data_IF_167036151018
#
_entry.id   IF_167036151018
#
_cell.length_a   1.000
_cell.length_b   1.000
_cell.length_c   1.000
_cell.angle_alpha   90.00
_cell.angle_beta   90.00
_cell.angle_gamma   90.00
#
_symmetry.space_group_name_H-M   'P 1'
#
loop_
_entity.id
_entity.type
_entity.pdbx_description
1 polymer ?
#
# COMPACT_ATOMS: atom_id res chain seq x y z
N UNK A 1 -10.02 6.52 -21.90
CA UNK A 1 -9.97 4.90 -21.63
C UNK A 1 -8.82 4.92 -20.57
N UNK A 2 -8.98 3.93 -19.46
CA UNK A 2 -7.50 4.24 -18.78
C UNK A 2 -7.15 2.98 -18.93
N UNK A 3 -5.81 2.88 -19.63
CA UNK A 3 -4.81 2.24 -19.89
C UNK A 3 -4.49 1.39 -18.99
N UNK A 4 -4.69 0.05 -18.78
CA UNK A 4 -3.56 -0.61 -17.45
C UNK A 4 -1.70 -1.35 -18.60
N UNK A 5 -1.08 -0.78 -17.61
CA UNK A 5 0.34 -0.69 -17.80
C UNK A 5 0.99 -1.62 -16.53
N UNK A 6 2.09 -2.25 -16.55
CA UNK A 6 2.95 -2.52 -15.69
C UNK A 6 4.40 -1.77 -15.60
N UNK A 7 4.47 -1.58 -14.14
CA UNK A 7 5.80 -1.79 -13.59
C UNK A 7 6.69 -2.27 -12.93
N UNK A 8 7.91 -2.30 -12.37
CA UNK A 8 8.80 -3.11 -12.06
C UNK A 8 8.54 -3.00 -10.81
N UNK A 9 8.73 -3.67 -9.76
CA UNK A 9 8.45 -3.10 -8.09
C UNK A 9 9.71 -2.62 -8.27
N UNK A 10 10.27 -1.04 -7.93
CA UNK A 10 11.87 -0.57 -7.25
C UNK A 10 11.21 -0.84 -5.93
N UNK A 11 12.72 -0.89 -5.47
CA UNK A 11 13.42 -0.16 -4.07
C UNK A 11 12.63 0.72 -3.62
N UNK A 12 12.40 1.84 -4.68
CA UNK A 12 11.87 3.39 -4.12
C UNK A 12 10.02 3.32 -4.62
N UNK A 13 9.54 2.24 -5.73
CA UNK A 13 8.55 2.64 -5.62
C UNK A 13 7.51 1.76 -4.37
N UNK A 14 8.16 0.64 -3.85
CA UNK A 14 8.06 0.10 -2.54
C UNK A 14 8.26 0.58 -1.51
N UNK A 15 9.29 1.69 -1.51
CA UNK A 15 9.82 2.66 -0.24
C UNK A 15 8.27 3.47 -0.17
N UNK A 16 7.94 4.11 -1.32
CA UNK A 16 6.81 5.06 -1.71
C UNK A 16 5.30 4.12 -1.29
N UNK A 17 5.46 3.44 -1.42
CA UNK A 17 4.53 2.52 -1.10
C UNK A 17 4.22 2.40 0.21
N UNK A 18 4.86 2.41 1.14
CA UNK A 18 4.72 1.92 2.73
C UNK A 18 4.88 3.07 3.00
N UNK A 19 5.20 4.05 2.60
CA UNK A 19 5.27 5.43 3.13
C UNK A 19 3.49 6.05 2.99
N UNK A 20 2.77 5.92 2.34
CA UNK A 20 1.69 6.01 1.58
C UNK A 20 1.15 5.04 3.15
N UNK A 21 1.44 3.98 3.26
CA UNK A 21 0.63 2.78 4.29
C UNK A 21 1.03 3.28 5.36
N UNK A 22 1.72 3.84 6.17
CA UNK A 22 2.10 4.36 7.18
C UNK A 22 1.74 5.56 7.45
N UNK A 23 1.29 6.48 5.99
CA UNK A 23 0.63 7.77 6.45
C UNK A 23 -1.00 7.19 7.01
N UNK A 24 -1.76 6.15 6.11
CA UNK A 24 -2.63 6.13 6.40
C UNK A 24 -3.03 5.37 7.65
N UNK A 25 -1.80 4.80 8.06
CA UNK A 25 -1.96 4.21 9.77
C UNK A 25 -1.98 5.22 10.36
N UNK A 26 -0.85 6.38 10.16
CA UNK A 26 -1.18 7.68 11.02
C UNK A 26 -2.44 8.32 11.20
N UNK A 27 -3.04 8.45 10.08
CA UNK A 27 -4.47 8.95 9.97
C UNK A 27 -5.89 8.59 10.88
N UNK A 28 -5.09 6.86 10.66
CA UNK A 28 -6.41 5.98 11.59
C UNK A 28 -5.57 6.20 13.04
N UNK A 29 -4.67 6.27 13.62
CA UNK A 29 -4.59 6.12 14.81
C UNK A 29 -5.06 7.95 15.32
N UNK A 30 -5.50 8.97 14.78
CA UNK A 30 -6.03 9.94 15.26
C UNK A 30 -7.81 9.89 15.38
N UNK A 31 -8.35 9.22 14.32
CA UNK A 31 -9.53 8.19 14.87
C UNK A 31 -9.79 7.97 16.01
N UNK A 32 -11.23 8.31 16.31
CA UNK A 32 -11.94 7.34 17.81
C UNK A 32 -11.59 5.61 17.38
N UNK A 33 -11.03 5.24 18.08
CA UNK A 33 -10.70 3.40 17.93
C UNK A 33 -12.15 2.56 18.33
N UNK A 34 -12.42 2.03 17.09
CA UNK A 34 -13.76 1.10 16.51
C UNK A 34 -13.04 0.09 15.63
N UNK A 35 -14.15 -0.90 15.77
CA UNK A 35 -13.71 -2.16 14.42
C UNK A 35 -13.69 -1.60 13.58
N UNK A 36 -13.93 -1.44 12.81
CA UNK A 36 -13.63 -0.52 11.34
C UNK A 36 -12.09 0.34 11.44
N UNK A 37 -12.06 1.21 12.42
CA UNK A 37 -10.64 1.84 11.93
C UNK A 37 -9.73 0.64 12.39
N UNK A 38 -9.78 -0.07 13.29
CA UNK A 38 -9.05 -1.54 13.65
C UNK A 38 -8.58 -2.36 12.55
N UNK A 39 -9.97 -2.33 11.81
CA UNK A 39 -10.22 -3.86 10.65
C UNK A 39 -9.20 -3.06 9.53
N UNK A 40 -8.98 -1.13 9.65
CA UNK A 40 -8.39 -1.08 8.15
C UNK A 40 -6.98 -0.96 9.05
N UNK A 41 -6.50 -0.84 9.93
CA UNK A 41 -4.82 -0.41 10.58
C UNK A 41 -4.22 -1.97 9.78
N UNK A 42 -5.54 -3.09 10.44
CA UNK A 42 -5.14 -4.51 10.44
C UNK A 42 -5.16 -5.07 8.65
N UNK A 43 -5.81 -4.42 8.34
CA UNK A 43 -5.39 -4.26 6.52
C UNK A 43 -4.42 -3.89 5.89
N UNK A 44 -4.37 -2.55 6.21
CA UNK A 44 -2.99 -1.84 6.05
C UNK A 44 -1.24 -2.52 6.14
N UNK A 45 -1.56 -3.10 7.55
CA UNK A 45 -0.32 -3.76 7.55
C UNK A 45 -0.11 -5.08 6.82
N UNK A 46 -0.95 -5.90 6.18
CA UNK A 46 -1.23 -7.09 5.87
C UNK A 46 -0.65 -6.50 4.24
N UNK A 47 -1.11 -5.85 3.65
CA UNK A 47 -1.02 -5.13 2.42
C UNK A 47 0.50 -4.79 2.55
N UNK A 48 0.94 -4.28 3.57
CA UNK A 48 2.95 -3.83 3.94
C UNK A 48 3.47 -5.19 3.35
N UNK A 49 2.90 -6.10 4.38
CA UNK A 49 3.93 -7.53 4.67
C UNK A 49 3.65 -7.74 3.12
N UNK A 50 2.40 -7.99 2.70
CA UNK A 50 2.64 -8.75 1.26
C UNK A 50 3.47 -7.74 -0.01
N UNK A 51 3.71 -6.48 0.28
CA UNK A 51 4.27 -5.67 -0.58
C UNK A 51 5.93 -6.15 -0.12
N UNK A 52 6.23 -6.20 1.17
CA UNK A 52 7.98 -6.26 1.43
C UNK A 52 8.25 -7.51 1.33
N UNK A 53 7.51 -8.73 0.75
CA UNK A 53 7.35 -10.30 0.80
C UNK A 53 7.64 -10.61 -1.28
N UNK A 54 7.29 -9.52 -1.85
CA UNK A 54 7.43 -8.87 -3.51
C UNK A 54 9.13 -8.92 -3.23
N UNK A 55 9.13 -9.76 -4.55
CA UNK A 55 10.52 -9.64 -5.36
C UNK A 55 10.70 -8.37 -6.22
N UNK A 56 12.35 -7.60 -5.78
CA UNK A 56 12.58 -6.57 -6.68
C UNK A 56 11.74 -6.86 -8.27
N UNK A 57 11.17 -5.80 -9.05
CA UNK A 57 11.25 -5.92 -10.23
C UNK A 57 9.60 -6.66 -10.59
N UNK A 58 8.77 -7.26 -9.28
CA UNK A 58 7.71 -7.33 -9.45
C UNK A 58 6.90 -6.90 -10.59
N UNK A 59 6.20 -7.18 -11.41
CA UNK A 59 4.95 -6.89 -12.08
C UNK A 59 3.74 -6.21 -11.70
N UNK A 60 4.17 -4.66 -10.76
CA UNK A 60 2.96 -4.60 -10.16
C UNK A 60 1.73 -3.78 -12.10
N UNK A 61 0.79 -4.08 -11.64
CA UNK A 61 -0.26 -3.49 -12.36
C UNK A 61 -0.98 -1.98 -12.18
N UNK A 62 -0.78 -1.10 -12.77
CA UNK A 62 -1.11 0.38 -12.59
C UNK A 62 -2.22 0.95 -14.15
N UNK A 63 -2.47 1.87 -13.30
CA UNK A 63 -3.77 2.51 -14.62
C UNK A 63 -3.26 4.11 -14.68
N UNK A 64 -3.32 4.53 -15.78
CA UNK A 64 -3.19 5.75 -16.58
C UNK A 64 -5.07 6.12 -16.52
N UNK A 65 -5.03 7.33 -15.78
CA UNK A 65 -6.07 7.66 -15.51
C UNK A 65 -5.43 9.56 -16.52
#
# INVERSE_FOLDING_TARGET
>A
MTELFYKPLTPDLRQQINDSIRNSVRELNTCQNNVYVNMQKTALNATKALIDALPDGYPMPMYRR
#
